data_IF_805056866893
#
_entry.id   IF_805056866893
#
_cell.length_a   1.000
_cell.length_b   1.000
_cell.length_c   1.000
_cell.angle_alpha   90.00
_cell.angle_beta   90.00
_cell.angle_gamma   90.00
#
_symmetry.space_group_name_H-M   'P 1'
#
loop_
_entity.id
_entity.type
_entity.pdbx_description
1 polymer ?
#
# COMPACT_ATOMS: atom_id res chain seq x y z
N UNK A 1 17.26 -10.40 -4.90
CA UNK A 1 16.48 -9.71 -3.97
C UNK A 1 15.02 -9.79 -4.81
N UNK A 2 14.14 -9.85 -4.03
CA UNK A 2 12.56 -10.19 -3.85
C UNK A 2 11.99 -8.60 -4.77
N UNK A 3 11.47 -8.66 -5.67
CA UNK A 3 10.09 -7.47 -6.22
C UNK A 3 9.34 -7.19 -5.80
N UNK A 4 9.45 -5.83 -6.12
CA UNK A 4 8.21 -5.05 -5.27
C UNK A 4 6.71 -5.42 -6.19
N UNK A 5 7.02 -5.60 -7.26
CA UNK A 5 5.92 -6.43 -8.41
C UNK A 5 5.16 -7.76 -7.83
N UNK A 6 6.02 -8.60 -7.28
CA UNK A 6 5.65 -9.85 -6.47
C UNK A 6 4.86 -9.23 -5.50
N UNK A 7 5.24 -9.00 -4.14
CA UNK A 7 4.79 -8.38 -3.21
C UNK A 7 3.74 -7.80 -3.81
N UNK A 8 2.66 -6.92 -4.53
CA UNK A 8 1.97 -6.14 -4.84
C UNK A 8 0.51 -7.21 -5.37
N UNK A 9 1.23 -8.02 -6.00
CA UNK A 9 0.13 -9.03 -6.31
C UNK A 9 0.11 -9.82 -5.55
N UNK A 10 0.44 -10.14 -4.49
CA UNK A 10 -0.11 -10.89 -3.76
C UNK A 10 -1.39 -9.64 -2.66
N UNK A 11 -2.74 -10.95 -1.61
CA UNK A 11 -3.60 -10.18 -1.43
C UNK A 11 -2.79 -9.69 -0.01
N UNK A 12 -3.89 -9.12 0.55
CA UNK A 12 -3.40 -8.14 1.55
C UNK A 12 -3.08 -9.34 3.10
N UNK A 13 -3.69 -10.44 3.59
CA UNK A 13 -3.71 -11.46 3.92
C UNK A 13 -1.99 -12.22 3.82
N UNK A 14 -1.61 -12.38 2.93
CA UNK A 14 -0.23 -13.30 2.53
C UNK A 14 0.52 -12.21 2.26
N UNK A 15 0.08 -11.10 2.45
CA UNK A 15 1.46 -10.14 2.92
C UNK A 15 1.73 -10.19 4.28
N UNK A 16 0.37 -10.08 5.28
CA UNK A 16 0.88 -10.10 6.55
C UNK A 16 1.46 -11.19 7.18
N UNK A 17 1.06 -12.44 6.95
CA UNK A 17 1.49 -13.73 6.71
C UNK A 17 2.94 -13.66 6.24
N UNK A 18 3.40 -13.46 5.36
CA UNK A 18 4.88 -13.91 4.55
C UNK A 18 5.60 -12.12 5.64
N UNK A 19 5.00 -11.82 6.17
CA UNK A 19 5.35 -10.22 7.27
C UNK A 19 6.00 -11.00 8.45
N UNK A 20 5.13 -11.54 9.35
CA UNK A 20 5.27 -12.60 10.51
C UNK A 20 6.23 -13.73 10.21
N UNK A 21 6.49 -14.17 9.21
CA UNK A 21 7.41 -15.52 8.45
C UNK A 21 8.55 -14.37 8.83
N UNK A 22 9.25 -13.28 8.03
CA UNK A 22 10.52 -11.72 8.25
C UNK A 22 10.64 -11.67 9.11
N UNK A 23 9.72 -11.32 10.11
CA UNK A 23 10.45 -10.48 11.35
C UNK A 23 10.62 -11.82 11.98
N UNK A 24 10.01 -13.32 12.03
CA UNK A 24 10.83 -14.51 12.71
C UNK A 24 12.19 -14.99 12.56
N UNK A 25 12.30 -14.80 11.00
CA UNK A 25 13.45 -14.77 10.35
C UNK A 25 14.74 -13.91 10.91
N UNK A 26 14.25 -12.70 11.14
CA UNK A 26 15.05 -11.50 10.97
C UNK A 26 15.70 -11.35 12.62
N UNK A 27 14.73 -12.21 13.62
CA UNK A 27 14.74 -12.47 14.83
C UNK A 27 15.90 -13.45 14.94
N UNK A 28 15.77 -14.33 14.79
CA UNK A 28 16.61 -15.96 14.60
C UNK A 28 18.07 -14.99 14.13
N UNK A 29 18.10 -14.84 12.88
CA UNK A 29 19.38 -13.97 12.29
C UNK A 29 19.77 -13.00 13.18
N UNK A 30 19.52 -12.08 13.91
CA UNK A 30 20.17 -11.00 15.00
C UNK A 30 20.58 -11.85 16.31
N UNK A 31 19.46 -12.74 16.72
CA UNK A 31 20.46 -14.16 17.48
C UNK A 31 21.78 -14.56 17.30
N UNK A 32 21.65 -15.45 16.16
CA UNK A 32 22.51 -15.78 15.77
C UNK A 32 23.82 -14.97 15.31
N UNK A 33 23.35 -13.68 14.86
CA UNK A 33 24.76 -12.86 15.13
C UNK A 33 25.39 -12.32 16.23
N UNK A 34 24.92 -12.16 17.17
CA UNK A 34 25.24 -11.94 18.26
C UNK A 34 26.35 -13.16 18.98
N UNK A 35 26.13 -15.00 19.01
CA UNK A 35 26.28 -15.53 19.50
C UNK A 35 27.99 -16.14 18.49
N UNK A 36 27.64 -15.83 16.97
CA UNK A 36 28.79 -16.23 16.34
C UNK A 36 29.07 -15.07 15.20
N UNK A 37 30.02 -14.85 14.49
CA UNK A 37 30.23 -14.39 13.21
C UNK A 37 29.12 -14.70 12.40
N UNK A 38 28.17 -14.29 11.91
CA UNK A 38 27.03 -14.13 10.85
C UNK A 38 28.13 -13.94 9.54
N UNK A 39 27.63 -15.63 9.03
CA UNK A 39 28.34 -16.24 7.82
C UNK A 39 27.51 -14.95 6.57
N UNK A 40 26.83 -14.43 6.69
CA UNK A 40 25.86 -13.37 5.76
C UNK A 40 25.42 -12.17 6.07
N UNK A 41 26.05 -11.12 6.34
CA UNK A 41 25.45 -9.90 6.77
C UNK A 41 24.44 -9.42 6.06
N UNK A 42 24.99 -9.52 4.59
CA UNK A 42 24.17 -9.11 3.08
C UNK A 42 23.30 -9.80 3.99
N UNK A 43 22.35 -11.10 3.76
CA UNK A 43 20.79 -11.16 4.13
C UNK A 43 19.93 -10.31 5.43
N UNK A 44 20.93 -9.90 6.44
CA UNK A 44 19.99 -9.25 7.61
C UNK A 44 19.68 -8.28 7.05
N UNK A 45 20.35 -7.16 5.86
CA UNK A 45 20.03 -6.02 5.21
C UNK A 45 18.99 -6.60 4.30
N UNK A 46 19.21 -7.15 3.83
CA UNK A 46 18.00 -7.86 2.42
C UNK A 46 16.80 -8.27 3.28
N UNK A 47 16.32 -8.89 4.38
CA UNK A 47 15.34 -8.83 5.24
C UNK A 47 14.90 -8.15 6.03
N UNK A 48 15.28 -7.01 6.07
CA UNK A 48 14.98 -5.74 6.59
C UNK A 48 14.52 -4.68 5.45
N UNK A 49 15.11 -5.10 3.93
CA UNK A 49 14.44 -4.23 3.42
C UNK A 49 13.31 -4.63 2.65
N UNK A 50 13.27 -6.32 2.70
CA UNK A 50 12.32 -6.99 2.26
C UNK A 50 10.68 -6.52 3.43
N UNK A 51 10.41 -6.74 4.62
CA UNK A 51 10.15 -6.14 5.69
C UNK A 51 9.40 -4.68 5.64
N UNK A 52 10.32 -3.68 5.27
CA UNK A 52 10.08 -2.25 4.61
C UNK A 52 9.43 -1.94 3.92
N UNK A 53 9.47 -2.89 2.43
CA UNK A 53 8.96 -2.93 0.89
C UNK A 53 7.28 -3.31 1.80
N UNK A 54 7.10 -4.60 2.31
CA UNK A 54 5.63 -5.21 2.20
C UNK A 54 5.05 -3.81 3.20
N UNK A 55 5.35 -3.42 4.33
CA UNK A 55 4.80 -2.38 4.90
C UNK A 55 4.58 -0.95 4.18
N UNK A 56 5.62 -0.87 3.27
CA UNK A 56 4.82 -0.13 2.62
C UNK A 56 3.98 0.04 1.80
N UNK A 57 4.02 -1.40 1.16
CA UNK A 57 2.59 -1.65 0.28
C UNK A 57 1.07 -1.57 1.01
N UNK A 58 1.67 -2.39 2.08
CA UNK A 58 0.27 -1.97 3.27
C UNK A 58 0.06 -0.80 3.46
N UNK A 59 0.68 0.40 4.04
CA UNK A 59 0.32 1.44 3.95
C UNK A 59 -0.31 2.16 2.89
N UNK A 60 0.42 1.51 2.01
CA UNK A 60 -0.01 2.65 0.29
C UNK A 60 -1.40 2.20 0.20
N UNK A 61 -1.87 0.59 0.43
CA UNK A 61 -3.43 0.25 0.17
C UNK A 61 -4.32 0.82 1.14
N UNK A 62 -3.81 0.99 2.59
CA UNK A 62 -4.78 2.10 3.51
C UNK A 62 -4.67 3.49 3.12
N UNK A 63 -3.41 4.14 2.38
CA UNK A 63 -3.77 5.56 2.21
C UNK A 63 -4.89 5.30 0.61
N UNK A 64 -4.69 4.22 0.02
CA UNK A 64 -5.45 4.47 -1.33
C UNK A 64 -7.29 4.78 -0.79
N UNK A 65 -7.16 3.64 0.13
CA UNK A 65 -8.75 3.32 1.05
C UNK A 65 -9.34 5.09 1.64
N UNK A 66 -8.51 5.52 2.35
CA UNK A 66 -8.53 6.95 2.61
C UNK A 66 -8.66 7.62 1.42
N UNK A 67 -7.84 8.33 0.50
CA UNK A 67 -8.35 8.79 -0.64
C UNK A 67 -9.76 8.96 -1.22
N UNK A 68 -10.60 7.38 -1.60
CA UNK A 68 -11.44 6.99 -1.66
C UNK A 68 -12.23 7.93 -1.34
N UNK A 69 -12.34 7.84 0.03
CA UNK A 69 -13.16 8.21 0.97
C UNK A 69 -13.17 9.76 1.04
N UNK A 70 -12.22 10.58 0.22
CA UNK A 70 -12.05 11.79 0.36
C UNK A 70 -12.26 12.69 -0.87
N UNK A 71 -12.33 11.42 -1.91
CA UNK A 71 -12.62 11.83 -3.80
C UNK A 71 -13.97 11.08 -4.03
N UNK A 72 -15.31 12.64 -3.10
CA UNK A 72 -16.22 11.93 -4.28
C UNK A 72 -15.74 13.70 -5.03
N UNK A 73 -16.47 13.08 -6.02
CA UNK A 73 -16.43 14.32 -7.01
C UNK A 73 -18.09 14.55 -6.51
N UNK A 74 -17.92 15.55 -6.34
CA UNK A 74 -19.34 16.44 -6.54
C UNK A 74 -19.56 16.07 -8.31
N UNK A 75 -20.80 15.33 -8.73
CA UNK A 75 -20.94 15.29 -9.98
C UNK A 75 -21.02 16.47 -10.64
N UNK A 76 -20.34 16.46 -11.86
CA UNK A 76 -20.45 18.01 -12.63
C UNK A 76 -22.42 17.98 -13.14
N UNK A 77 -22.37 19.51 -13.56
CA UNK A 77 -22.69 20.16 -14.55
C UNK A 77 -24.37 19.38 -15.04
N UNK A 78 -25.42 20.52 -15.23
CA UNK A 78 -26.58 20.24 -16.46
C UNK A 78 -27.40 19.72 -16.15
N UNK A 79 -28.80 19.84 -15.61
CA UNK A 79 -30.03 20.02 -16.58
C UNK A 79 -30.43 21.41 -15.91
N UNK A 80 -31.13 22.50 -16.33
CA UNK A 80 -31.35 22.53 -17.51
C UNK A 80 -31.25 23.88 -18.43
N UNK A 81 -31.27 23.55 -19.96
CA UNK A 81 -31.27 25.03 -20.37
C UNK A 81 -32.54 26.10 -20.76
N UNK A 82 -32.80 27.02 -19.86
CA UNK A 82 -33.73 27.59 -20.74
C UNK A 82 -33.83 28.93 -21.28
N UNK A 83 -33.82 28.60 -22.35
CA UNK A 83 -34.31 29.42 -23.46
C UNK A 83 -35.62 29.53 -23.89
N UNK A 84 -36.20 30.71 -23.13
CA UNK A 84 -37.12 31.57 -24.19
C UNK A 84 -38.78 31.17 -23.84
N UNK A 85 -39.27 31.66 -23.42
CA UNK A 85 -40.91 32.38 -24.13
C UNK A 85 -40.82 33.44 -23.52
N UNK A 86 -40.53 34.81 -24.01
CA UNK A 86 -41.18 35.36 -25.04
C UNK A 86 -42.52 34.89 -25.23
N UNK A 87 -43.78 35.78 -24.20
CA UNK A 87 -44.89 35.75 -24.59
C UNK A 87 -45.74 36.84 -23.81
N UNK A 88 -45.73 38.11 -24.42
CA UNK A 88 -46.83 38.94 -24.23
C UNK A 88 -47.33 39.29 -22.95
N UNK A 89 -47.36 40.38 -22.78
CA UNK A 89 -48.83 41.12 -22.26
C UNK A 89 -48.98 41.50 -20.72
N UNK A 90 -48.44 42.92 -20.32
CA UNK A 90 -49.42 43.89 -19.93
C UNK A 90 -48.79 44.70 -19.28
#
# INVERSE_FOLDING_TARGET
>A
MRQISEIREKTTDAIEADLREAQRALFDMRTQAVTEKLESPSRLRETRRFIARMKTVLRERQLQALKKGQQQPAPAEQAAPQQKKEEAGR
#
